data_IF_506423903746
#
_entry.id   IF_506423903746
#
_cell.length_a   1.000
_cell.length_b   1.000
_cell.length_c   1.000
_cell.angle_alpha   90.00
_cell.angle_beta   90.00
_cell.angle_gamma   90.00
#
_symmetry.space_group_name_H-M   'P 1'
#
loop_
_entity.id
_entity.type
_entity.pdbx_description
1 polymer ?
#
# COMPACT_ATOMS: atom_id res chain seq x y z
N UNK A 1 31.44 2.37 9.27
CA UNK A 1 30.92 0.94 8.76
C UNK A 1 32.10 0.37 7.57
N UNK A 2 32.33 -1.21 7.25
CA UNK A 2 33.41 -1.41 6.91
C UNK A 2 32.74 -2.50 5.80
N UNK A 3 32.60 -2.35 4.52
CA UNK A 3 31.92 -2.65 3.43
C UNK A 3 33.24 -4.02 2.87
N UNK A 4 33.28 -5.13 2.48
CA UNK A 4 33.99 -6.28 1.88
C UNK A 4 33.48 -6.86 1.31
N UNK A 5 34.29 -6.97 -0.04
CA UNK A 5 33.48 -8.11 -1.09
C UNK A 5 33.87 -9.16 -1.12
N UNK A 6 32.67 -10.27 -0.74
CA UNK A 6 33.37 -11.45 -0.89
C UNK A 6 32.21 -12.31 -2.03
N UNK A 7 33.64 -13.25 -2.62
CA UNK A 7 32.86 -14.32 -3.95
C UNK A 7 32.04 -15.93 -2.89
N UNK A 8 30.78 -15.95 -2.97
CA UNK A 8 30.10 -17.45 -2.48
C UNK A 8 29.44 -17.93 -3.36
N UNK A 9 29.55 -19.34 -3.40
CA UNK A 9 29.41 -20.34 -4.87
C UNK A 9 27.73 -20.36 -4.23
N UNK A 10 26.70 -20.72 -5.21
CA UNK A 10 25.35 -21.26 -5.36
C UNK A 10 25.25 -22.37 -4.44
N UNK A 11 26.51 -23.18 -4.48
CA UNK A 11 26.52 -24.16 -3.49
C UNK A 11 26.80 -24.08 -1.74
N UNK A 12 27.69 -23.49 -2.00
CA UNK A 12 27.96 -22.60 -0.29
C UNK A 12 25.89 -22.41 -0.03
N UNK A 13 25.66 -21.34 -0.58
CA UNK A 13 24.38 -20.20 -0.08
C UNK A 13 23.46 -21.81 0.31
N UNK A 14 23.28 -22.59 -0.87
CA UNK A 14 22.62 -23.37 -0.77
C UNK A 14 22.25 -24.42 0.68
N UNK A 15 23.42 -24.80 1.30
CA UNK A 15 23.74 -25.34 2.07
C UNK A 15 23.34 -25.18 3.40
N UNK A 16 22.45 -26.15 4.17
CA UNK A 16 21.65 -25.95 4.85
C UNK A 16 20.43 -25.38 4.62
N UNK A 17 19.74 -24.61 3.70
CA UNK A 17 18.86 -24.03 3.31
C UNK A 17 17.49 -24.24 3.94
N UNK A 18 17.24 -23.69 4.40
CA UNK A 18 15.71 -24.31 5.22
C UNK A 18 14.65 -23.33 5.20
N UNK A 19 13.57 -22.96 4.18
CA UNK A 19 12.31 -22.53 4.25
C UNK A 19 11.04 -22.24 5.39
N UNK A 20 11.12 -21.69 6.97
CA UNK A 20 10.32 -22.20 7.43
C UNK A 20 8.88 -21.41 7.23
N UNK A 21 8.80 -20.40 6.43
CA UNK A 21 7.56 -20.00 5.96
C UNK A 21 7.26 -18.82 7.31
N UNK A 22 6.72 -18.97 8.48
CA UNK A 22 6.88 -18.25 8.85
C UNK A 22 8.03 -17.32 9.92
N UNK A 23 8.33 -18.33 10.24
CA UNK A 23 9.81 -18.02 10.97
C UNK A 23 11.49 -17.93 10.43
N UNK A 24 10.96 -17.11 8.80
CA UNK A 24 12.26 -16.73 8.14
C UNK A 24 12.69 -18.24 7.47
N UNK A 25 13.63 -17.66 6.30
CA UNK A 25 14.53 -18.60 5.87
C UNK A 25 15.92 -18.42 6.33
N UNK A 26 16.87 -19.46 6.14
CA UNK A 26 17.85 -19.51 6.30
C UNK A 26 18.90 -20.34 5.48
N UNK A 27 20.20 -19.67 5.18
CA UNK A 27 21.10 -21.49 4.36
C UNK A 27 22.71 -20.88 4.52
N UNK A 28 23.62 -20.94 3.85
CA UNK A 28 24.91 -20.81 4.27
C UNK A 28 25.34 -21.59 5.44
N UNK A 29 25.36 -22.80 5.23
CA UNK A 29 25.21 -23.44 6.48
C UNK A 29 24.57 -23.27 7.95
N UNK A 30 23.01 -22.98 7.64
CA UNK A 30 22.31 -22.09 8.45
C UNK A 30 22.71 -20.81 9.27
N UNK A 31 23.93 -20.17 8.91
CA UNK A 31 24.50 -18.71 9.12
C UNK A 31 24.03 -17.10 8.46
N UNK A 32 23.41 -17.85 7.33
CA UNK A 32 22.36 -16.46 6.46
C UNK A 32 21.20 -16.71 6.92
N UNK A 33 20.96 -15.88 7.51
CA UNK A 33 19.09 -15.40 7.62
C UNK A 33 18.86 -14.93 6.15
N UNK A 34 18.16 -15.74 5.70
CA UNK A 34 18.16 -15.02 4.51
C UNK A 34 16.69 -13.93 3.78
N UNK A 35 15.90 -14.38 4.99
CA UNK A 35 14.69 -13.36 5.26
C UNK A 35 14.41 -13.82 6.71
N UNK A 36 14.62 -12.52 7.35
CA UNK A 36 13.81 -12.28 9.02
C UNK A 36 12.26 -12.34 9.01
N UNK A 37 11.80 -12.65 10.05
CA UNK A 37 10.70 -12.29 10.31
C UNK A 37 10.17 -11.55 10.28
N UNK A 38 10.52 -10.06 10.66
CA UNK A 38 10.33 -8.44 10.26
C UNK A 38 10.39 -8.65 8.85
N UNK A 39 10.69 -9.24 7.44
CA UNK A 39 11.08 -8.55 6.13
C UNK A 39 9.99 -9.28 5.25
N UNK A 40 9.75 -8.84 4.30
CA UNK A 40 8.77 -8.96 3.31
C UNK A 40 8.59 -9.95 2.78
N UNK A 41 7.61 -10.71 2.52
CA UNK A 41 7.39 -12.34 1.80
C UNK A 41 8.15 -12.36 0.60
N UNK A 42 8.20 -13.19 -0.30
CA UNK A 42 9.00 -13.65 -1.48
C UNK A 42 7.29 -12.87 -2.36
N UNK A 43 7.97 -12.03 -3.34
CA UNK A 43 7.04 -11.12 -4.55
C UNK A 43 7.46 -11.26 -5.73
N UNK A 44 8.43 -11.79 -6.07
CA UNK A 44 9.05 -11.90 -7.37
C UNK A 44 7.41 -12.88 -8.60
N UNK A 45 6.97 -12.22 -9.40
CA UNK A 45 6.81 -13.28 -10.39
C UNK A 45 7.48 -14.24 -11.48
N UNK A 46 6.88 -14.97 -11.63
CA UNK A 46 7.49 -16.58 -12.59
C UNK A 46 8.59 -15.58 -13.46
N UNK A 47 7.84 -14.25 -13.87
CA UNK A 47 9.20 -13.91 -15.16
C UNK A 47 10.44 -13.40 -14.88
N UNK A 48 10.29 -12.73 -13.46
CA UNK A 48 11.35 -12.19 -12.90
C UNK A 48 12.18 -12.78 -11.73
N UNK A 49 11.64 -14.00 -11.20
CA UNK A 49 12.51 -15.67 -10.86
C UNK A 49 13.14 -15.96 -11.95
N UNK A 50 12.49 -16.38 -12.94
CA UNK A 50 12.90 -16.91 -14.34
C UNK A 50 14.21 -16.28 -14.58
N UNK A 51 14.32 -14.82 -14.67
CA UNK A 51 15.53 -14.26 -14.96
C UNK A 51 16.47 -14.31 -14.27
N UNK A 52 16.30 -14.43 -13.04
CA UNK A 52 17.39 -14.96 -12.07
C UNK A 52 18.03 -16.14 -12.56
N UNK A 53 17.04 -17.37 -13.07
CA UNK A 53 17.90 -18.49 -13.64
C UNK A 53 18.86 -18.68 -14.99
N UNK A 54 17.80 -18.06 -15.59
CA UNK A 54 18.38 -17.38 -17.23
C UNK A 54 19.47 -16.43 -16.97
N UNK A 55 20.15 -15.85 -16.05
CA UNK A 55 21.22 -15.25 -15.80
C UNK A 55 22.39 -16.28 -15.37
N UNK A 56 21.98 -16.95 -14.26
CA UNK A 56 23.02 -17.64 -14.01
C UNK A 56 23.20 -18.85 -15.26
N UNK A 57 22.27 -19.07 -15.58
CA UNK A 57 22.50 -20.57 -16.97
C UNK A 57 23.38 -19.67 -17.51
N UNK A 58 23.36 -18.37 -18.50
CA UNK A 58 24.14 -18.02 -18.91
C UNK A 58 25.30 -17.48 -18.33
N UNK A 59 26.02 -17.54 -17.20
CA UNK A 59 27.30 -16.99 -16.82
C UNK A 59 26.91 -15.25 -16.79
N UNK A 60 25.69 -14.53 -16.62
CA UNK A 60 25.82 -13.26 -16.63
C UNK A 60 25.64 -12.76 -15.00
N UNK A 61 26.41 -11.42 -14.96
CA UNK A 61 26.79 -10.95 -13.71
C UNK A 61 24.95 -10.69 -12.97
N UNK A 62 24.81 -11.37 -11.89
CA UNK A 62 23.90 -10.80 -10.99
C UNK A 62 24.06 -10.01 -10.36
N UNK A 63 23.37 -9.20 -10.04
CA UNK A 63 23.57 -7.68 -9.46
C UNK A 63 24.20 -8.36 -7.98
N UNK A 64 24.83 -7.86 -7.41
CA UNK A 64 25.77 -7.81 -6.06
C UNK A 64 24.55 -7.88 -5.10
N UNK A 65 25.15 -8.52 -4.22
CA UNK A 65 24.07 -8.68 -2.82
C UNK A 65 24.79 -7.96 -1.71
N UNK A 66 23.76 -7.95 -0.31
CA UNK A 66 24.37 -7.03 0.43
C UNK A 66 24.52 -8.08 1.64
N UNK A 67 25.23 -8.64 2.71
CA UNK A 67 24.61 -9.13 3.86
C UNK A 67 25.40 -8.35 5.31
N UNK A 68 24.83 -8.40 6.14
CA UNK A 68 24.64 -8.09 7.43
C UNK A 68 25.94 -9.06 7.98
N UNK A 69 26.54 -8.50 8.70
CA UNK A 69 27.69 -9.08 10.02
C UNK A 69 27.07 -8.75 11.03
N UNK A 70 26.39 -9.83 11.80
CA UNK A 70 26.05 -10.19 13.09
C UNK A 70 27.24 -10.11 14.19
N UNK A 71 26.46 -9.62 15.69
CA UNK A 71 27.67 -9.89 16.56
C UNK A 71 28.38 -10.96 16.67
N UNK A 72 27.36 -11.99 16.53
CA UNK A 72 27.21 -13.88 16.23
C UNK A 72 28.58 -14.51 15.62
N UNK A 73 28.70 -13.39 14.68
CA UNK A 73 29.49 -13.60 13.53
C UNK A 73 28.45 -14.30 11.81
N UNK A 74 27.03 -14.65 12.49
CA UNK A 74 26.60 -14.50 11.09
C UNK A 74 25.90 -13.54 10.49
N UNK A 75 25.35 -13.85 9.56
CA UNK A 75 25.01 -12.64 8.28
C UNK A 75 23.14 -12.61 8.17
N UNK A 76 22.74 -11.67 7.93
CA UNK A 76 21.54 -11.23 7.43
C UNK A 76 21.53 -10.55 6.58
N UNK A 77 20.66 -11.22 5.63
CA UNK A 77 20.49 -10.11 4.16
C UNK A 77 19.84 -8.85 4.30
N UNK A 78 20.96 -7.86 3.63
CA UNK A 78 20.18 -6.84 3.60
C UNK A 78 19.57 -6.24 2.23
N UNK A 79 20.22 -7.07 1.03
CA UNK A 79 19.73 -6.47 -0.30
C UNK A 79 19.98 -8.11 -1.02
N UNK A 80 19.07 -8.58 -2.03
CA UNK A 80 19.52 -9.60 -3.01
C UNK A 80 18.32 -10.87 -2.51
N UNK A 81 17.62 -10.44 -1.46
CA UNK A 81 16.72 -11.47 -0.85
C UNK A 81 15.76 -12.30 -2.17
N UNK A 82 15.43 -11.92 -2.84
CA UNK A 82 14.33 -12.05 -3.81
C UNK A 82 15.26 -12.83 -4.96
N UNK A 83 16.26 -12.07 -5.15
CA UNK A 83 17.21 -13.36 -5.91
C UNK A 83 17.67 -14.64 -5.36
N UNK A 84 18.25 -14.28 -3.91
CA UNK A 84 18.70 -15.77 -3.33
C UNK A 84 17.81 -16.54 -3.29
N UNK A 85 16.13 -16.31 -2.75
CA UNK A 85 15.57 -17.05 -2.82
C UNK A 85 15.06 -18.07 -4.26
N UNK A 86 15.00 -17.09 -5.33
CA UNK A 86 14.77 -17.60 -6.30
C UNK A 86 15.78 -18.15 -6.93
N UNK A 87 16.88 -18.37 -6.19
CA UNK A 87 18.24 -19.75 -6.59
C UNK A 87 17.73 -20.72 -5.65
N UNK A 88 17.35 -21.01 -4.34
CA UNK A 88 17.15 -21.75 -3.53
C UNK A 88 16.24 -22.60 -3.52
N UNK A 89 14.51 -22.04 -4.25
CA UNK A 89 13.75 -22.37 -4.52
C UNK A 89 13.87 -23.58 -5.66
N UNK A 90 14.84 -22.80 -7.04
CA UNK A 90 14.89 -23.57 -7.98
C UNK A 90 15.60 -25.16 -8.17
N UNK A 91 17.19 -25.08 -7.55
CA UNK A 91 17.82 -25.72 -6.62
C UNK A 91 16.97 -27.06 -5.94
N UNK A 92 16.28 -26.65 -5.14
CA UNK A 92 15.36 -27.56 -3.84
C UNK A 92 13.94 -27.81 -5.24
N UNK A 93 13.82 -27.82 -6.14
CA UNK A 93 13.08 -27.98 -7.22
C UNK A 93 11.39 -27.64 -7.26
N UNK A 94 11.20 -26.57 -6.33
CA UNK A 94 10.17 -26.05 -6.36
C UNK A 94 9.34 -25.31 -7.51
N UNK A 95 10.29 -24.70 -8.63
CA UNK A 95 9.38 -24.40 -9.69
C UNK A 95 10.47 -25.26 -11.68
N UNK A 96 9.97 -25.05 -12.61
CA UNK A 96 10.68 -25.53 -13.29
C UNK A 96 11.06 -24.51 -14.02
N UNK A 97 12.13 -24.20 -14.82
CA UNK A 97 12.78 -23.07 -15.69
C UNK A 97 12.71 -23.91 -17.23
N UNK A 98 12.42 -23.68 -18.35
CA UNK A 98 12.29 -23.58 -19.64
C UNK A 98 11.47 -25.33 -19.73
N UNK A 99 10.87 -25.88 -18.59
CA UNK A 99 10.38 -27.07 -19.01
C UNK A 99 11.46 -27.85 -18.17
N UNK A 100 12.45 -28.04 -17.21
CA UNK A 100 12.91 -28.42 -16.73
C UNK A 100 13.49 -27.91 -15.11
N UNK A 101 13.38 -28.72 -14.53
CA UNK A 101 13.58 -28.84 -13.28
C UNK A 101 15.05 -28.99 -12.82
N UNK A 102 15.30 -28.87 -11.52
CA UNK A 102 17.15 -28.63 -11.08
C UNK A 102 17.22 -30.42 -11.28
N UNK A 103 16.67 -31.05 -11.14
CA UNK A 103 16.87 -32.34 -10.79
C UNK A 103 16.88 -33.00 -12.35
N UNK A 104 15.99 -32.27 -13.54
CA UNK A 104 16.16 -32.89 -14.93
C UNK A 104 17.50 -32.54 -15.47
N UNK A 105 18.09 -31.57 -14.76
CA UNK A 105 19.37 -30.84 -16.01
C UNK A 105 20.77 -32.09 -16.03
N UNK A 106 21.35 -32.33 -16.61
CA UNK A 106 22.78 -33.23 -16.94
C UNK A 106 23.55 -32.21 -15.76
N UNK A 107 24.97 -33.38 -15.55
CA UNK A 107 25.67 -32.95 -14.38
C UNK A 107 26.66 -31.68 -14.66
N UNK A 108 26.82 -31.73 -15.65
CA UNK A 108 27.19 -29.98 -15.88
C UNK A 108 26.39 -29.21 -16.23
N UNK A 109 25.51 -29.12 -16.31
CA UNK A 109 24.43 -28.33 -16.38
C UNK A 109 24.32 -27.23 -14.67
N UNK A 110 24.16 -29.05 -13.94
CA UNK A 110 24.02 -28.51 -12.36
C UNK A 110 25.47 -28.14 -12.10
N UNK A 111 26.80 -28.84 -12.26
CA UNK A 111 27.47 -28.36 -11.59
C UNK A 111 28.15 -26.98 -11.78
N UNK A 112 27.87 -25.69 -13.33
CA UNK A 112 27.86 -25.00 -13.44
C UNK A 112 26.74 -24.16 -12.87
N UNK A 113 25.70 -24.24 -12.76
CA UNK A 113 24.56 -23.63 -11.81
C UNK A 113 25.55 -23.43 -10.18
N UNK A 114 25.39 -24.60 -9.60
CA UNK A 114 26.35 -24.61 -8.10
C UNK A 114 27.58 -24.01 -7.92
N UNK A 115 28.44 -23.91 -9.33
CA UNK A 115 29.69 -23.40 -8.92
C UNK A 115 29.35 -21.59 -9.41
N UNK A 116 28.34 -21.33 -9.93
CA UNK A 116 28.65 -19.83 -10.16
C UNK A 116 28.71 -18.69 -8.76
N UNK A 117 29.36 -18.15 -9.28
CA UNK A 117 30.15 -17.26 -7.90
C UNK A 117 29.20 -16.34 -7.92
N UNK A 118 28.33 -15.90 -6.80
CA UNK A 118 27.47 -14.26 -6.62
C UNK A 118 28.29 -13.37 -5.70
N UNK A 119 28.64 -12.30 -6.09
CA UNK A 119 29.21 -11.66 -5.72
C UNK A 119 28.97 -10.60 -4.30
N UNK A 120 29.40 -10.21 -3.59
CA UNK A 120 28.30 -10.49 -1.50
C UNK A 120 29.30 -9.61 -0.98
N UNK A 121 28.66 -8.31 -0.64
CA UNK A 121 29.07 -7.44 0.06
C UNK A 121 28.88 -8.06 1.51
N UNK A 122 29.59 -8.20 2.22
CA UNK A 122 29.54 -8.33 3.98
C UNK A 122 29.73 -6.69 4.42
N UNK A 123 28.89 -6.46 5.33
CA UNK A 123 28.36 -5.27 5.79
C UNK A 123 28.72 -5.26 7.40
N UNK A 124 30.02 -4.50 8.20
CA UNK A 124 30.31 -4.86 9.67
C UNK A 124 30.18 -3.25 9.97
N UNK A 125 29.46 -2.74 11.09
CA UNK A 125 29.15 -1.46 12.00
C UNK A 125 28.27 -1.48 12.65
N UNK A 126 27.76 -0.27 13.63
CA UNK A 126 26.63 -0.27 14.22
C UNK A 126 25.84 -0.72 13.69
N UNK A 127 24.35 -0.71 14.29
CA UNK A 127 23.14 -1.10 13.97
C UNK A 127 22.31 0.45 12.94
N UNK A 128 23.07 1.80 13.39
CA UNK A 128 22.53 2.74 12.66
C UNK A 128 23.49 2.82 11.09
N UNK A 129 24.61 2.51 11.28
CA UNK A 129 25.13 2.68 10.06
C UNK A 129 24.64 1.72 9.30
N UNK A 130 24.21 0.46 9.42
CA UNK A 130 23.90 -0.72 8.60
C UNK A 130 22.41 -0.47 8.17
N UNK A 131 21.80 0.16 9.08
CA UNK A 131 20.05 0.99 8.55
C UNK A 131 20.47 2.05 7.51
N UNK A 132 21.25 3.23 7.98
CA UNK A 132 21.48 4.22 7.15
C UNK A 132 21.29 3.76 5.71
N UNK A 133 22.37 2.47 5.43
CA UNK A 133 22.87 1.65 4.41
C UNK A 133 21.89 1.42 3.56
N UNK A 134 21.43 0.17 4.28
CA UNK A 134 19.88 -0.51 4.23
C UNK A 134 18.87 0.66 3.08
N UNK A 135 18.51 1.84 3.64
CA UNK A 135 18.00 3.02 3.06
C UNK A 135 18.71 3.19 1.95
N UNK A 136 19.89 3.51 1.41
CA UNK A 136 20.42 3.76 0.82
C UNK A 136 20.94 2.79 -0.14
N UNK A 137 20.90 1.35 -0.06
CA UNK A 137 20.66 0.34 -1.13
C UNK A 137 19.67 0.13 -2.18
N UNK A 138 18.30 0.49 -1.06
CA UNK A 138 17.66 -0.13 -1.76
C UNK A 138 16.70 1.22 -3.17
N UNK A 139 17.37 1.38 -4.05
CA UNK A 139 17.38 2.13 -5.20
C UNK A 139 16.90 1.15 -6.05
N UNK A 140 17.99 0.07 -6.02
CA UNK A 140 18.35 -0.97 -7.15
C UNK A 140 17.15 -2.11 -6.91
N UNK A 141 16.37 -2.48 -8.26
CA UNK A 141 15.61 -3.54 -8.00
C UNK A 141 14.03 -3.21 -7.80
N UNK A 142 13.12 -4.33 -6.91
CA UNK A 142 11.73 -3.74 -6.78
C UNK A 142 12.17 -3.05 -5.34
N UNK A 143 11.85 -2.15 -5.45
CA UNK A 143 11.81 -0.84 -4.07
C UNK A 143 11.43 -1.44 -2.95
N UNK A 144 11.55 -1.40 -1.92
CA UNK A 144 11.06 -1.99 -0.87
C UNK A 144 9.95 -0.59 -0.12
N UNK A 145 8.70 -0.62 -0.11
CA UNK A 145 7.29 0.29 0.49
C UNK A 145 8.14 0.89 1.79
N UNK A 146 7.47 2.07 2.01
CA UNK A 146 8.19 2.90 3.42
C UNK A 146 7.69 1.77 4.47
N UNK A 147 6.78 1.57 4.13
CA UNK A 147 6.39 0.19 5.57
C UNK A 147 6.85 -1.21 5.84
N UNK A 148 7.77 -1.04 4.90
CA UNK A 148 8.79 -2.42 4.47
C UNK A 148 10.03 -1.77 5.43
N UNK A 149 10.58 -0.69 5.20
CA UNK A 149 11.73 0.17 5.79
C UNK A 149 11.24 0.51 7.47
N UNK A 150 10.17 1.05 7.50
CA UNK A 150 9.60 0.88 9.06
C UNK A 150 9.56 -0.56 9.70
N UNK A 151 9.27 -1.72 9.13
CA UNK A 151 9.75 -2.94 10.22
C UNK A 151 10.86 -3.20 10.11
N UNK A 152 12.11 -2.78 9.35
CA UNK A 152 13.44 -3.34 9.73
C UNK A 152 13.74 -2.28 10.75
N UNK A 153 13.14 -0.59 11.00
CA UNK A 153 13.62 0.02 12.38
C UNK A 153 13.21 -0.13 13.20
N UNK A 154 11.61 -0.84 13.52
CA UNK A 154 11.04 -0.84 14.67
C UNK A 154 11.20 -2.93 15.08
N UNK A 155 12.02 -3.63 14.49
CA UNK A 155 12.05 -5.57 14.60
C UNK A 155 11.78 -5.50 15.70
N UNK A 156 10.98 -6.35 15.80
CA UNK A 156 10.42 -6.68 17.20
C UNK A 156 9.39 -8.03 17.33
N UNK A 157 9.26 -8.01 18.82
CA UNK A 157 7.87 -9.06 18.73
C UNK A 157 6.39 -8.48 18.10
N UNK A 158 6.32 -7.45 18.15
CA UNK A 158 5.04 -6.37 18.04
C UNK A 158 4.97 -6.56 16.75
N UNK A 159 6.05 -6.56 15.65
CA UNK A 159 6.18 -6.36 14.28
C UNK A 159 5.99 -7.73 13.63
N UNK A 160 6.64 -8.93 14.22
CA UNK A 160 6.76 -10.06 13.89
C UNK A 160 5.09 -10.83 13.81
N UNK A 161 4.55 -10.58 15.16
CA UNK A 161 3.21 -10.82 15.31
C UNK A 161 2.12 -10.13 14.72
N UNK A 162 2.13 -8.61 14.13
CA UNK A 162 1.52 -8.16 13.62
C UNK A 162 1.33 -8.70 12.22
N UNK A 163 2.69 -9.20 11.79
CA UNK A 163 2.77 -9.21 10.03
C UNK A 163 1.96 -10.56 9.80
N UNK A 164 2.01 -11.39 11.44
CA UNK A 164 0.91 -12.50 10.71
C UNK A 164 -0.48 -12.66 10.25
N UNK A 165 -1.05 -11.41 11.25
CA UNK A 165 -2.15 -11.06 10.55
C UNK A 165 -2.38 -10.08 8.76
N UNK A 166 -1.52 -9.21 9.43
CA UNK A 166 -1.68 -7.99 7.89
C UNK A 166 -0.99 -8.82 6.78
N UNK A 167 -0.08 -9.23 6.44
CA UNK A 167 1.51 -9.10 5.38
C UNK A 167 1.79 -10.30 4.48
N UNK A 168 0.82 -10.91 4.77
CA UNK A 168 1.08 -12.65 4.16
C UNK A 168 -0.29 -12.48 3.02
N UNK A 169 0.19 -13.39 1.60
CA UNK A 169 -0.95 -13.83 0.98
C UNK A 169 -2.12 -14.96 2.03
N UNK A 170 -3.59 -14.01 1.60
CA UNK A 170 -4.40 -14.46 2.25
C UNK A 170 -4.82 -14.54 3.43
N UNK A 171 -4.03 -13.57 4.19
CA UNK A 171 -3.73 -13.20 5.89
C UNK A 171 -5.49 -13.24 6.00
N UNK A 172 -5.15 -13.23 7.39
CA UNK A 172 -6.51 -13.04 7.83
C UNK A 172 -7.36 -11.58 7.41
N UNK A 173 -6.23 -10.78 8.10
CA UNK A 173 -6.90 -9.06 7.41
C UNK A 173 -7.44 -8.97 6.40
N UNK A 174 -6.71 -9.79 5.17
CA UNK A 174 -6.83 -10.12 3.69
C UNK A 174 -8.38 -10.40 3.92
N UNK A 175 -8.43 -11.87 3.78
CA UNK A 175 -10.03 -12.09 4.17
C UNK A 175 -11.01 -12.24 4.99
N UNK A 176 -10.83 -10.50 6.16
CA UNK A 176 -11.48 -9.92 6.22
C UNK A 176 -12.25 -8.95 5.97
N UNK A 177 -10.98 -7.67 5.22
CA UNK A 177 -11.28 -6.46 4.87
C UNK A 177 -10.84 -6.31 3.29
N UNK A 178 -10.33 -7.26 2.36
CA UNK A 178 -10.01 -6.94 1.41
C UNK A 178 -10.61 -6.58 0.30
N UNK A 179 -12.39 -6.80 0.64
CA UNK A 179 -13.11 -5.88 -0.18
C UNK A 179 -13.18 -4.08 0.63
N UNK A 180 -12.47 -4.09 1.28
CA UNK A 180 -12.82 -2.41 1.80
C UNK A 180 -11.64 -1.77 1.92
N UNK A 181 -10.29 -2.62 1.76
CA UNK A 181 -9.08 -2.03 1.58
C UNK A 181 -8.33 -1.96 -0.07
N UNK A 182 -7.44 -1.56 -0.29
CA UNK A 182 -6.86 -1.37 -1.22
C UNK A 182 -5.34 -1.59 -1.00
N UNK A 183 -4.72 -2.10 -2.07
CA UNK A 183 -3.14 -2.54 -1.66
C UNK A 183 -3.08 -4.34 -1.69
N UNK A 184 -1.98 -4.50 -1.75
CA UNK A 184 -1.07 -5.53 -1.05
C UNK A 184 -0.66 -6.33 -0.14
N UNK A 185 -1.34 -7.13 0.80
CA UNK A 185 -1.04 -7.11 1.51
C UNK A 185 0.42 -8.05 1.99
N UNK A 186 0.81 -9.02 1.22
CA UNK A 186 2.45 -9.25 1.03
C UNK A 186 3.44 -7.87 0.67
N UNK A 187 2.99 -6.79 0.28
CA UNK A 187 3.72 -5.27 -0.23
C UNK A 187 3.10 -4.42 1.75
N UNK A 188 3.28 -5.19 2.19
CA UNK A 188 2.13 -4.21 3.83
C UNK A 188 1.36 -3.11 3.80
N UNK A 189 0.96 -3.30 2.76
CA UNK A 189 0.13 -1.80 2.50
C UNK A 189 -1.21 -1.97 3.22
N UNK A 190 -1.80 -3.54 3.93
CA UNK A 190 -2.56 -3.35 5.03
C UNK A 190 -2.35 -3.26 6.69
N UNK A 191 -1.38 -3.57 6.53
CA UNK A 191 -0.57 -3.46 8.06
C UNK A 191 -0.40 -1.58 8.44
N UNK A 192 0.14 -0.87 6.86
CA UNK A 192 0.40 0.30 6.82
C UNK A 192 -1.26 1.14 7.20
N UNK A 193 -1.80 0.92 6.53
CA UNK A 193 -3.16 1.33 6.61
C UNK A 193 -4.01 1.33 7.81
N UNK A 194 -3.59 0.17 8.53
CA UNK A 194 -4.49 0.01 9.94
C UNK A 194 -3.39 0.95 10.77
N UNK A 195 -2.31 0.75 10.91
CA UNK A 195 -1.30 1.53 11.83
C UNK A 195 -1.91 2.87 11.56
N UNK A 196 -1.71 3.29 10.48
CA UNK A 196 -2.06 4.85 9.66
C UNK A 196 -3.48 5.11 10.81
N UNK A 197 -4.29 4.77 10.39
CA UNK A 197 -6.05 4.72 11.50
C UNK A 197 -5.63 4.64 12.61
N UNK A 198 -5.35 3.59 13.62
CA UNK A 198 -4.74 3.53 14.98
C UNK A 198 -4.25 4.94 15.42
N UNK A 199 -3.04 5.37 14.76
CA UNK A 199 -2.50 6.36 15.23
C UNK A 199 -2.11 7.40 14.93
N UNK A 200 -3.38 7.45 13.88
CA UNK A 200 -3.32 9.11 13.58
C UNK A 200 -2.47 9.81 12.73
N UNK A 201 -2.31 9.13 11.33
CA UNK A 201 -0.97 9.18 10.81
C UNK A 201 0.39 9.20 11.61
N UNK A 202 0.26 8.97 11.87
CA UNK A 202 1.64 8.66 13.55
C UNK A 202 2.17 7.77 13.37
N UNK A 203 2.69 6.77 12.43
CA UNK A 203 2.60 5.38 12.12
C UNK A 203 4.26 5.29 12.51
N UNK A 204 5.11 5.66 12.48
CA UNK A 204 6.41 6.09 13.04
C UNK A 204 6.20 6.14 14.95
N UNK A 205 5.95 6.30 15.56
CA UNK A 205 5.73 6.70 16.66
C UNK A 205 4.87 5.39 17.43
N UNK A 206 3.79 5.20 16.25
CA UNK A 206 3.38 4.10 17.24
C UNK A 206 3.88 2.94 17.32
N UNK A 207 4.47 2.21 16.31
CA UNK A 207 5.81 1.03 16.17
C UNK A 207 6.76 1.53 16.54
N UNK A 208 7.33 2.55 17.27
CA UNK A 208 8.36 2.57 18.19
C UNK A 208 7.84 2.38 19.64
N UNK A 209 6.62 3.33 19.95
CA UNK A 209 5.81 2.79 21.37
C UNK A 209 5.60 0.88 21.34
N UNK A 210 5.64 0.99 20.62
CA UNK A 210 4.62 -0.65 20.66
C UNK A 210 6.04 -2.18 20.39
N UNK A 211 7.02 -1.31 19.76
CA UNK A 211 8.33 -2.44 19.51
C UNK A 211 8.37 -3.69 20.08
N UNK A 212 8.35 -3.35 21.98
CA UNK A 212 9.07 -4.49 22.20
C UNK A 212 7.33 -5.59 22.60
N UNK A 213 6.58 -4.91 22.51
CA UNK A 213 5.08 -5.73 22.94
C UNK A 213 5.13 -6.92 22.37
N UNK A 214 4.57 -8.16 23.30
CA UNK A 214 4.70 -9.42 23.12
C UNK A 214 3.54 -9.93 21.89
N UNK A 215 2.70 -8.86 21.31
CA UNK A 215 2.18 -9.28 20.36
C UNK A 215 1.34 -8.13 19.79
N UNK A 216 0.36 -7.92 18.60
CA UNK A 216 0.07 -6.80 18.53
C UNK A 216 -1.63 -7.38 18.35
N UNK A 217 -2.21 -8.15 19.41
CA UNK A 217 -3.64 -7.87 19.64
C UNK A 217 -4.23 -6.33 19.53
N UNK A 218 -4.12 -5.68 19.82
CA UNK A 218 -4.55 -4.14 19.90
C UNK A 218 -4.97 -4.04 18.77
N UNK A 219 -3.82 -3.86 17.62
CA UNK A 219 -3.96 -3.73 16.35
C UNK A 219 -4.82 -4.02 15.54
N UNK A 220 -5.07 -5.74 15.86
CA UNK A 220 -5.55 -6.58 15.06
C UNK A 220 -7.15 -6.24 15.44
N UNK A 221 -7.60 -6.76 16.66
CA UNK A 221 -8.83 -6.17 17.68
C UNK A 221 -9.44 -4.63 16.83
N UNK A 222 -8.66 -3.83 16.83
CA UNK A 222 -8.95 -2.89 16.31
C UNK A 222 -9.36 -3.12 14.74
N UNK A 223 -8.73 -3.09 14.20
CA UNK A 223 -8.64 -3.45 12.42
C UNK A 223 -10.16 -4.47 12.34
N UNK A 224 -10.37 -5.39 13.30
CA UNK A 224 -11.49 -5.78 13.41
C UNK A 224 -12.96 -5.49 13.93
N UNK A 225 -12.34 -4.60 14.53
CA UNK A 225 -14.15 -3.72 14.85
C UNK A 225 -14.12 -3.18 13.99
N UNK A 226 -12.96 -2.17 13.01
CA UNK A 226 -12.94 -1.35 12.41
C UNK A 226 -14.22 -2.10 10.90
N UNK A 227 -13.70 -3.07 10.73
CA UNK A 227 -14.63 -3.77 9.23
C UNK A 227 -15.59 -4.04 10.10
N UNK A 228 -15.75 -4.97 10.90
CA UNK A 228 -17.49 -4.85 11.65
C UNK A 228 -18.25 -4.13 11.44
N UNK A 229 -18.12 -3.27 11.84
CA UNK A 229 -18.27 -1.60 11.76
C UNK A 229 -18.87 -1.25 10.30
N UNK A 230 -17.79 -1.20 9.64
CA UNK A 230 -18.40 -0.69 8.31
C UNK A 230 -19.79 -2.01 7.55
N UNK A 231 -19.52 -3.23 8.20
CA UNK A 231 -20.34 -4.12 7.65
C UNK A 231 -21.99 -3.91 8.19
N UNK A 232 -21.67 -3.49 9.58
CA UNK A 232 -22.97 -3.26 10.33
C UNK A 232 -23.90 -2.07 9.59
N UNK A 233 -22.76 -1.41 9.49
CA UNK A 233 -23.21 0.24 9.13
C UNK A 233 -23.81 0.32 7.55
N UNK A 234 -22.99 0.05 6.82
CA UNK A 234 -23.28 -0.69 5.41
C UNK A 234 -23.49 -2.14 4.73
N UNK A 235 -24.52 -2.82 4.92
CA UNK A 235 -24.74 -3.76 4.89
C UNK A 235 -24.77 -4.77 3.28
N UNK A 236 -24.98 -3.76 2.64
CA UNK A 236 -24.78 -3.58 1.22
C UNK A 236 -23.25 -3.33 0.51
N UNK A 237 -22.70 -4.48 0.23
CA UNK A 237 -21.55 -4.26 -0.55
C UNK A 237 -21.88 -3.70 -1.73
N UNK A 238 -20.70 -2.71 -2.15
CA UNK A 238 -20.56 -1.77 -3.46
C UNK A 238 -19.22 -2.52 -3.88
N UNK A 239 -18.94 -2.16 -5.02
CA UNK A 239 -16.70 -2.04 -4.97
C UNK A 239 -16.66 -0.68 -4.53
N UNK A 240 -16.94 0.30 -4.90
CA UNK A 240 -16.99 1.57 -4.28
C UNK A 240 -16.35 1.74 -2.85
N UNK A 241 -16.87 0.90 -2.00
CA UNK A 241 -16.27 0.81 -0.84
C UNK A 241 -15.21 0.56 -1.01
N UNK A 242 -14.26 0.09 -1.83
CA UNK A 242 -12.60 -0.43 -1.67
C UNK A 242 -12.13 1.26 -1.74
N UNK A 243 -11.06 0.67 -0.91
CA UNK A 243 -9.93 1.82 0.02
C UNK A 243 -10.62 3.41 0.15
N UNK A 244 -11.85 3.52 0.93
CA UNK A 244 -12.57 4.56 1.71
C UNK A 244 -11.68 4.34 2.98
N UNK A 245 -11.38 6.02 3.40
CA UNK A 245 -10.45 5.89 4.78
C UNK A 245 -11.29 5.43 5.86
N UNK A 246 -11.61 3.72 5.73
CA UNK A 246 -12.63 3.12 7.24
C UNK A 246 -12.61 3.68 8.41
N UNK A 247 -10.79 3.16 9.01
CA UNK A 247 -10.45 3.16 10.13
C UNK A 247 -10.78 5.07 10.76
N UNK A 248 -10.12 5.79 9.93
CA UNK A 248 -10.66 7.16 10.35
C UNK A 248 -12.15 7.52 10.55
N UNK A 249 -13.09 7.15 9.36
CA UNK A 249 -14.40 7.01 10.13
C UNK A 249 -15.24 6.50 11.00
N UNK A 250 -14.44 4.86 11.31
CA UNK A 250 -14.83 4.72 12.60
C UNK A 250 -14.36 4.79 13.57
N UNK A 251 -13.27 6.06 13.81
CA UNK A 251 -12.53 6.52 15.06
C UNK A 251 -13.33 7.56 15.50
N UNK A 252 -14.07 8.15 13.79
CA UNK A 252 -15.41 9.20 14.32
C UNK A 252 -16.56 9.10 14.46
N UNK A 253 -16.95 8.04 14.06
CA UNK A 253 -18.15 7.32 13.94
C UNK A 253 -18.81 6.50 14.63
N UNK A 254 -17.63 5.74 14.88
CA UNK A 254 -17.74 4.05 15.87
C UNK A 254 -19.02 3.90 16.14
N UNK A 255 -18.73 4.99 17.57
CA UNK A 255 -20.12 5.19 18.61
C UNK A 255 -21.53 5.68 18.22
N UNK A 256 -21.43 6.39 17.58
CA UNK A 256 -22.62 6.55 16.38
C UNK A 256 -24.08 5.51 16.05
N UNK A 257 -25.01 5.70 16.27
CA UNK A 257 -26.28 4.63 15.81
C UNK A 257 -26.70 5.90 14.61
N UNK A 258 -26.78 4.97 13.57
CA UNK A 258 -26.70 4.85 12.20
C UNK A 258 -28.07 4.13 12.22
N UNK A 259 -29.54 4.95 11.17
CA UNK A 259 -30.49 3.83 10.29
C UNK A 259 -30.19 3.17 8.98
N UNK A 260 -29.65 2.20 9.29
CA UNK A 260 -28.75 1.36 7.95
C UNK A 260 -29.58 1.34 6.71
N UNK A 261 -31.35 1.68 6.90
CA UNK A 261 -32.70 1.35 5.82
C UNK A 261 -32.24 3.33 4.91
N UNK A 262 -32.22 3.45 6.13
CA UNK A 262 -32.19 5.08 5.41
C UNK A 262 -30.98 5.85 5.16
N UNK A 263 -29.61 5.15 5.34
CA UNK A 263 -28.37 5.43 4.61
C UNK A 263 -28.08 4.56 3.57
N UNK A 264 -28.96 3.32 3.57
CA UNK A 264 -28.80 2.61 1.97
C UNK A 264 -29.88 3.61 1.14
N UNK A 265 -30.96 3.85 1.70
CA UNK A 265 -31.75 4.71 1.15
C UNK A 265 -30.72 5.87 -0.04
N UNK A 266 -30.33 6.64 0.89
CA UNK A 266 -29.39 8.08 0.25
C UNK A 266 -28.12 7.24 -0.72
N UNK A 267 -27.72 5.92 -0.17
CA UNK A 267 -26.56 5.68 -1.19
C UNK A 267 -27.01 5.63 -2.43
N UNK A 268 -27.89 4.38 -2.42
CA UNK A 268 -29.19 4.59 -3.84
C UNK A 268 -29.07 5.55 -4.74
N UNK A 269 -29.77 6.35 -3.95
CA UNK A 269 -30.12 7.83 -4.48
C UNK A 269 -28.76 8.60 -4.99
N UNK A 270 -28.02 8.51 -4.63
CA UNK A 270 -26.32 9.39 -4.75
C UNK A 270 -25.72 8.40 -5.56
N UNK A 271 -25.88 7.66 -5.43
CA UNK A 271 -25.25 6.21 -7.15
C UNK A 271 -26.14 6.58 -8.31
N UNK A 272 -27.54 7.17 -8.44
CA UNK A 272 -28.42 7.11 -8.97
C UNK A 272 -27.55 8.46 -9.99
N UNK A 273 -27.28 9.61 -8.98
CA UNK A 273 -27.44 10.90 -9.11
C UNK A 273 -25.54 11.20 -10.34
N UNK A 274 -26.13 11.53 -11.24
CA UNK A 274 -25.03 11.97 -12.32
C UNK A 274 -24.36 13.22 -11.83
N UNK A 275 -24.74 13.83 -11.77
CA UNK A 275 -24.02 15.48 -10.66
C UNK A 275 -22.84 14.80 -9.66
N UNK A 276 -23.34 13.41 -8.95
CA UNK A 276 -21.92 12.71 -8.12
C UNK A 276 -21.00 12.10 -9.07
N UNK A 277 -20.02 12.92 -9.13
CA UNK A 277 -18.44 12.35 -9.93
C UNK A 277 -18.11 11.30 -9.21
N UNK A 278 -17.30 11.93 -8.04
CA UNK A 278 -17.12 10.86 -6.86
C UNK A 278 -17.82 9.73 -6.22
N UNK A 279 -18.02 8.64 -6.70
CA UNK A 279 -19.29 7.51 -6.19
C UNK A 279 -18.74 6.75 -4.76
N UNK A 280 -17.17 6.63 -4.62
CA UNK A 280 -16.90 6.16 -4.12
C UNK A 280 -16.63 7.29 -2.57
N UNK A 281 -16.42 8.80 -2.25
CA UNK A 281 -16.97 9.60 -1.55
C UNK A 281 -18.28 9.91 -1.10
N UNK A 282 -19.35 9.09 -1.29
CA UNK A 282 -20.80 8.56 -0.92
C UNK A 282 -20.31 8.37 0.57
N UNK A 283 -20.05 7.60 0.43
CA UNK A 283 -20.15 6.97 2.31
C UNK A 283 -18.92 8.03 3.47
N UNK A 284 -18.10 8.77 3.05
CA UNK A 284 -17.57 9.70 3.75
C UNK A 284 -18.25 10.87 4.10
N UNK A 285 -19.29 11.08 2.89
CA UNK A 285 -20.31 12.10 2.95
C UNK A 285 -21.60 11.96 3.94
N UNK A 286 -22.03 11.02 3.35
CA UNK A 286 -23.19 10.37 4.28
C UNK A 286 -22.86 10.58 5.85
N UNK A 287 -21.78 10.17 6.34
CA UNK A 287 -21.02 10.56 7.63
C UNK A 287 -20.68 11.59 7.82
N UNK A 288 -20.33 12.52 7.14
CA UNK A 288 -19.51 14.07 7.62
C UNK A 288 -20.22 15.34 7.42
N UNK A 289 -21.08 14.80 5.95
CA UNK A 289 -22.17 15.58 5.85
C UNK A 289 -21.52 16.80 4.43
N UNK A 290 -20.28 16.48 4.39
CA UNK A 290 -19.11 17.55 3.68
C UNK A 290 -19.27 17.38 2.19
N UNK A 291 -19.87 17.75 1.19
CA UNK A 291 -20.10 17.45 -0.03
C UNK A 291 -18.63 17.32 -0.72
N UNK A 292 -17.77 18.05 -0.37
CA UNK A 292 -16.48 18.16 -0.91
C UNK A 292 -16.00 16.17 -1.72
N UNK A 293 -16.66 15.31 -0.18
CA UNK A 293 -16.47 14.10 -0.84
C UNK A 293 -16.88 13.71 -2.26
N UNK A 294 -18.33 14.18 -2.51
CA UNK A 294 -19.06 13.86 -3.39
C UNK A 294 -18.21 14.06 -5.14
N UNK A 295 -17.28 14.83 -5.05
CA UNK A 295 -16.94 16.06 -6.21
C UNK A 295 -17.91 15.95 -7.01
N UNK A 296 -18.95 16.97 -6.94
CA UNK A 296 -20.29 17.78 -7.66
C UNK A 296 -19.63 17.97 -8.98
N UNK A 297 -20.69 17.82 -9.87
CA UNK A 297 -19.94 17.93 -11.54
C UNK A 297 -19.97 19.68 -11.20
N UNK A 298 -18.73 20.17 -12.22
CA UNK A 298 -19.17 21.26 -12.73
C UNK A 298 -19.92 21.62 -13.53
N UNK A 299 -20.45 22.89 -13.69
CA UNK A 299 -21.15 23.83 -15.15
C UNK A 299 -19.78 23.47 -16.28
N UNK A 300 -20.43 23.32 -17.47
CA UNK A 300 -19.87 23.23 -18.58
C UNK A 300 -19.61 24.50 -18.95
N UNK A 301 -18.91 25.16 -20.18
CA UNK A 301 -18.35 26.37 -20.48
C UNK A 301 -19.80 26.93 -21.43
N UNK A 302 -21.00 25.72 -22.06
CA UNK A 302 -21.76 26.03 -22.87
C UNK A 302 -22.86 26.65 -21.91
N UNK A 303 -22.70 25.73 -20.30
CA UNK A 303 -23.95 26.36 -19.40
C UNK A 303 -23.25 28.06 -18.77
N UNK A 304 -21.90 28.02 -18.75
CA UNK A 304 -21.37 29.51 -18.70
C UNK A 304 -22.14 30.50 -19.50
N UNK A 305 -22.04 30.13 -20.80
CA UNK A 305 -22.25 31.00 -21.38
C UNK A 305 -23.20 31.21 -21.80
N UNK A 306 -24.57 30.25 -21.76
CA UNK A 306 -25.86 30.41 -21.26
C UNK A 306 -26.28 31.36 -20.44
N UNK A 307 -25.83 31.02 -19.27
CA UNK A 307 -25.77 31.77 -17.82
C UNK A 307 -24.99 33.59 -17.87
N UNK A 308 -24.22 33.23 -18.74
CA UNK A 308 -23.67 34.94 -19.16
C UNK A 308 -24.78 35.96 -19.75
N UNK A 309 -25.25 34.84 -20.70
CA UNK A 309 -26.69 36.01 -21.61
C UNK A 309 -27.41 36.18 -20.78
N UNK A 310 -28.22 35.13 -20.46
CA UNK A 310 -29.54 35.49 -19.43
C UNK A 310 -29.38 36.56 -18.12
N UNK A 311 -27.57 36.52 -17.61
CA UNK A 311 -27.97 37.33 -16.62
C UNK A 311 -27.08 38.95 -17.34
N UNK A 312 -26.66 39.24 -18.58
CA UNK A 312 -26.05 40.08 -19.43
C UNK A 312 -24.71 40.36 -18.69
N UNK A 313 -23.86 39.71 -18.04
CA UNK A 313 -22.89 39.58 -17.65
C UNK A 313 -23.02 40.34 -16.13
N UNK A 314 -24.13 40.75 -15.56
CA UNK A 314 -23.94 41.23 -14.50
C UNK A 314 -24.21 39.90 -13.27
N UNK A 315 -23.07 40.12 -12.27
CA UNK A 315 -23.20 39.13 -10.92
C UNK A 315 -24.59 39.27 -10.27
N UNK A 316 -24.93 38.05 -10.04
CA UNK A 316 -26.27 38.17 -9.21
C UNK A 316 -26.08 38.35 -7.66
N UNK A 317 -24.94 38.63 -7.42
CA UNK A 317 -24.93 39.18 -5.77
C UNK A 317 -24.46 41.01 -5.72
N UNK A 318 -23.18 41.53 -6.30
CA UNK A 318 -22.77 42.62 -6.20
C UNK A 318 -23.91 43.49 -7.12
N UNK A 319 -24.63 42.76 -8.21
CA UNK A 319 -24.93 43.68 -9.42
C UNK A 319 -24.42 44.37 -10.46
N UNK A 320 -22.73 44.34 -10.55
CA UNK A 320 -21.95 44.91 -11.12
C UNK A 320 -21.61 43.90 -12.49
N UNK A 321 -21.50 44.37 -13.58
CA UNK A 321 -21.55 43.75 -14.72
C UNK A 321 -19.24 43.44 -14.62
N UNK A 322 -19.65 42.35 -15.45
CA UNK A 322 -17.60 41.32 -15.84
C UNK A 322 -18.28 41.26 -16.82
N UNK A 323 -16.63 40.73 -17.38
CA UNK A 323 -16.72 40.03 -18.70
C UNK A 323 -16.80 38.57 -18.11
N UNK A 324 -16.91 37.32 -19.09
CA UNK A 324 -17.18 35.84 -18.64
C UNK A 324 -15.94 35.54 -18.08
N UNK A 325 -14.57 35.66 -18.35
CA UNK A 325 -13.46 35.29 -17.70
C UNK A 325 -13.24 35.69 -16.41
N UNK A 326 -13.81 37.21 -15.81
CA UNK A 326 -13.96 37.10 -14.73
C UNK A 326 -15.56 36.40 -13.78
N UNK A 327 -16.42 35.61 -14.37
CA UNK A 327 -17.34 35.08 -13.20
C UNK A 327 -17.59 33.79 -13.37
N UNK A 328 -17.58 32.96 -12.37
CA UNK A 328 -17.61 31.77 -11.88
C UNK A 328 -18.97 30.79 -12.00
N UNK A 329 -19.27 30.12 -12.24
CA UNK A 329 -20.50 29.55 -12.46
C UNK A 329 -20.86 28.31 -11.52
N UNK A 330 -22.36 29.03 -10.76
CA UNK A 330 -22.74 28.37 -9.53
C UNK A 330 -24.08 28.22 -9.34
N UNK A 331 -24.83 26.98 -8.57
CA UNK A 331 -26.11 26.52 -8.40
C UNK A 331 -27.05 27.73 -7.83
N UNK A 332 -27.85 27.96 -8.24
CA UNK A 332 -29.11 28.66 -8.08
C UNK A 332 -29.72 27.82 -6.66
N UNK A 333 -30.48 27.01 -6.71
CA UNK A 333 -30.27 26.10 -6.00
C UNK A 333 -29.59 24.95 -5.54
N UNK A 334 -28.68 25.20 -4.12
CA UNK A 334 -27.58 24.25 -4.20
C UNK A 334 -28.06 22.75 -3.92
N UNK A 335 -26.98 22.14 -4.33
CA UNK A 335 -26.87 20.84 -4.85
C UNK A 335 -27.67 19.59 -3.50
N UNK A 336 -26.96 20.12 -2.32
CA UNK A 336 -27.86 19.19 -1.16
C UNK A 336 -29.69 19.72 -1.22
N UNK A 337 -29.69 21.27 -1.55
CA UNK A 337 -31.31 21.07 -1.96
C UNK A 337 -32.03 20.46 -2.84
N UNK A 338 -31.49 19.59 -3.32
CA UNK A 338 -31.98 19.15 -4.57
C UNK A 338 -31.78 19.69 -6.31
N UNK A 339 -30.89 20.91 -6.10
CA UNK A 339 -30.17 21.40 -7.27
C UNK A 339 -29.49 20.81 -8.23
N UNK A 340 -29.76 20.25 -9.81
CA UNK A 340 -29.12 20.09 -10.59
C UNK A 340 -28.15 20.92 -11.42
N UNK A 341 -27.06 19.94 -11.79
CA UNK A 341 -26.03 20.86 -12.73
C UNK A 341 -26.55 20.72 -14.46
N UNK A 342 -27.35 21.78 -14.38
CA UNK A 342 -28.25 22.00 -15.53
C UNK A 342 -28.55 23.35 -16.23
N UNK A 343 -28.22 23.73 -17.31
CA UNK A 343 -28.22 25.26 -17.56
C UNK A 343 -28.82 26.38 -16.77
N UNK A 344 -30.77 25.70 -16.44
CA UNK A 344 -31.46 26.44 -16.11
C UNK A 344 -31.43 26.70 -14.54
N UNK A 345 -29.99 25.89 -13.67
CA UNK A 345 -29.88 26.05 -11.98
C UNK A 345 -28.52 26.71 -12.01
N UNK A 346 -28.17 26.85 -13.01
CA UNK A 346 -26.81 28.14 -13.57
C UNK A 346 -26.83 29.25 -13.31
N UNK A 347 -25.72 29.86 -12.90
CA UNK A 347 -25.98 31.47 -12.35
C UNK A 347 -24.46 31.61 -12.40
N UNK A 348 -24.25 32.94 -12.34
CA UNK A 348 -22.86 33.45 -12.85
C UNK A 348 -22.71 34.56 -11.46
N UNK A 349 -21.23 34.23 -10.50
CA UNK A 349 -21.38 35.07 -9.57
C UNK A 349 -19.41 35.72 -9.94
N UNK A 350 -19.42 36.81 -9.69
CA UNK A 350 -18.03 37.52 -9.79
C UNK A 350 -17.05 36.37 -8.76
N UNK A 351 -15.88 36.26 -9.52
CA UNK A 351 -14.92 35.28 -8.51
C UNK A 351 -14.63 35.75 -7.01
N UNK A 352 -14.38 36.76 -6.56
CA UNK A 352 -14.59 37.62 -5.45
C UNK A 352 -16.02 37.06 -4.46
N UNK A 353 -17.31 37.24 -5.09
CA UNK A 353 -18.66 36.91 -4.43
C UNK A 353 -18.50 35.41 -4.45
N UNK A 354 -18.03 34.70 -5.15
CA UNK A 354 -18.42 33.05 -5.46
C UNK A 354 -16.94 32.71 -4.28
N UNK A 355 -16.03 33.06 -4.26
CA UNK A 355 -15.21 32.43 -3.17
C UNK A 355 -16.03 33.11 -1.55
N UNK A 356 -16.29 34.30 -1.26
CA UNK A 356 -16.72 34.66 -0.13
C UNK A 356 -17.91 33.70 0.05
N UNK A 357 -18.44 33.30 -0.51
CA UNK A 357 -20.07 32.07 -0.57
C UNK A 357 -19.64 30.51 -0.33
N UNK A 358 -18.05 30.50 -0.72
CA UNK A 358 -17.46 29.30 -0.52
C UNK A 358 -16.87 28.74 0.44
N UNK A 359 -16.20 30.17 0.83
CA UNK A 359 -15.61 29.97 2.46
C UNK A 359 -16.42 29.82 3.70
N UNK A 360 -17.47 29.66 3.35
CA UNK A 360 -18.78 29.55 4.64
C UNK A 360 -18.81 28.10 4.57
#
# INVERSE_FOLDING_TARGET
MNIELKETTVRELINGYEDKEEEGVTGYGGKLDIRPPFQREFIYKDKQRDAVIDTITKDYPLNVMYWAVREDGNFEVIDGQQRIISICQYVEGDFAFKNRYFHNLQNDEREQILSYKLMVYFCSGSDSEKLEWFKTINIAGEKLTDQELRNAVYSGPWVSDAKRYFSKNNCAAYGLGGDYLSGSPIRQDFLETTIRWISKDNIENYMAEHQHEPNASELWLYYQSVINWVRAVFPVYRKEMKGVAWGFLYNEFGNKKFDTKKLEKEIVRLMQDEDVTNKKGIYEYLLTKNEKYLNIRAFSDNHKREAYERQAGVCVKCKKKFEIDDMEADHITPWHEGGKTISVNCQLLCKEDNRRKGGK
#
